data_IF_610746537705
#
_entry.id   IF_610746537705
#
_cell.length_a   1.000
_cell.length_b   1.000
_cell.length_c   1.000
_cell.angle_alpha   90.00
_cell.angle_beta   90.00
_cell.angle_gamma   90.00
#
_symmetry.space_group_name_H-M   'P 1'
#
loop_
_entity.id
_entity.type
_entity.pdbx_description
1 polymer ?
#
# COMPACT_ATOMS: atom_id res chain seq x y z
N UNK A 1 -2.23 16.90 -16.00
CA UNK A 1 -3.22 16.08 -14.95
C UNK A 1 -2.58 16.82 -13.53
N UNK A 2 -3.22 17.12 -12.67
CA UNK A 2 -2.91 17.30 -11.77
C UNK A 2 -2.57 16.06 -10.89
N UNK A 3 -1.34 15.67 -10.20
CA UNK A 3 -0.56 14.49 -9.42
C UNK A 3 -1.79 14.68 -8.14
N UNK A 4 -2.77 13.59 -8.54
CA UNK A 4 -3.06 12.94 -7.27
C UNK A 4 -2.39 12.65 -5.70
N UNK A 5 -2.20 13.58 -5.57
CA UNK A 5 -1.43 13.41 -3.70
C UNK A 5 -1.86 12.79 -2.79
N UNK A 6 -0.83 11.29 -2.62
CA UNK A 6 -1.22 10.56 -1.40
C UNK A 6 -1.16 11.81 -0.48
N UNK A 7 -2.60 11.07 0.49
CA UNK A 7 -2.63 11.63 1.74
C UNK A 7 -1.66 11.31 2.86
N UNK A 8 -1.23 12.88 3.23
CA UNK A 8 0.26 12.49 4.32
C UNK A 8 -0.82 11.80 5.62
N UNK A 9 -2.36 11.67 5.86
CA UNK A 9 -2.62 10.99 7.00
C UNK A 9 -2.21 9.08 6.94
N UNK A 10 -2.98 9.29 5.00
CA UNK A 10 -3.16 8.28 5.47
C UNK A 10 -1.79 7.04 5.14
N UNK A 11 -0.96 7.98 4.76
CA UNK A 11 0.45 7.17 4.54
C UNK A 11 0.90 6.82 6.11
N UNK A 12 0.61 8.06 7.08
CA UNK A 12 1.01 7.47 8.50
C UNK A 12 0.51 6.46 9.12
N UNK A 13 -1.21 6.27 8.62
CA UNK A 13 -1.76 4.94 9.09
C UNK A 13 -1.18 3.79 8.29
N UNK A 14 -1.01 3.72 6.96
CA UNK A 14 -0.32 2.67 6.30
C UNK A 14 1.31 2.01 7.27
N UNK A 15 2.00 3.33 7.46
CA UNK A 15 3.39 2.91 8.07
C UNK A 15 2.74 2.13 9.39
N UNK A 16 2.04 2.42 10.23
CA UNK A 16 1.47 2.03 11.04
C UNK A 16 1.55 0.64 11.18
N UNK A 17 0.32 0.66 10.26
CA UNK A 17 -0.09 -1.03 9.74
C UNK A 17 1.29 -1.92 9.61
N UNK A 18 1.65 -1.11 8.81
CA UNK A 18 3.18 -2.23 8.58
C UNK A 18 3.90 -2.33 9.66
N UNK A 19 4.34 -1.25 10.05
CA UNK A 19 5.11 -0.98 11.84
C UNK A 19 4.55 -2.53 12.50
N UNK A 20 3.17 -2.58 12.33
CA UNK A 20 2.46 -3.42 13.78
C UNK A 20 3.06 -4.80 12.92
N UNK A 21 2.33 -5.11 11.95
CA UNK A 21 3.20 -6.12 11.02
C UNK A 21 4.44 -6.76 11.33
N UNK A 22 5.45 -5.79 11.27
CA UNK A 22 6.71 -6.23 11.42
C UNK A 22 7.23 -6.50 13.01
N UNK A 23 6.69 -5.54 13.79
CA UNK A 23 6.44 -5.59 15.50
C UNK A 23 6.39 -6.96 15.97
N UNK A 24 5.11 -7.72 15.20
CA UNK A 24 4.86 -9.52 15.44
C UNK A 24 6.06 -10.02 14.81
N UNK A 25 7.03 -9.67 13.78
CA UNK A 25 7.90 -10.90 13.79
C UNK A 25 9.47 -10.68 14.63
N UNK A 26 8.93 -9.36 15.61
CA UNK A 26 10.38 -8.98 16.02
C UNK A 26 11.20 -10.00 17.16
N UNK A 27 10.16 -11.04 17.56
CA UNK A 27 10.66 -12.35 18.43
C UNK A 27 11.49 -12.99 17.42
N UNK A 28 11.30 -13.22 16.08
CA UNK A 28 11.95 -14.52 15.09
C UNK A 28 13.21 -14.09 14.95
N UNK A 29 13.67 -12.69 14.80
CA UNK A 29 15.12 -11.60 14.74
C UNK A 29 16.00 -12.33 16.09
N UNK A 30 15.45 -12.40 17.23
CA UNK A 30 15.80 -12.95 18.69
C UNK A 30 16.17 -14.24 18.22
N UNK A 31 15.47 -15.09 17.62
CA UNK A 31 16.19 -16.69 17.25
C UNK A 31 17.09 -16.80 16.15
N UNK A 32 17.22 -16.12 15.22
CA UNK A 32 17.83 -16.46 14.08
C UNK A 32 17.75 -15.24 12.80
N UNK A 33 18.43 -14.19 12.85
CA UNK A 33 18.51 -13.11 12.08
C UNK A 33 18.04 -13.12 10.57
N UNK A 34 18.63 -14.51 10.21
CA UNK A 34 18.23 -14.52 8.55
C UNK A 34 16.72 -15.10 8.74
N UNK A 35 16.11 -15.78 9.78
CA UNK A 35 14.69 -16.43 9.50
C UNK A 35 13.58 -14.78 9.76
N UNK A 36 13.79 -14.17 10.80
CA UNK A 36 13.10 -12.65 10.79
C UNK A 36 13.70 -11.63 9.46
N UNK A 37 14.94 -11.52 9.21
CA UNK A 37 14.96 -11.33 7.61
C UNK A 37 13.65 -11.66 6.42
N UNK A 38 13.84 -12.98 6.30
CA UNK A 38 13.24 -13.47 5.38
C UNK A 38 11.43 -13.58 6.02
N UNK A 39 11.27 -13.75 6.92
CA UNK A 39 9.84 -13.66 7.26
C UNK A 39 9.49 -12.31 7.26
N UNK A 40 10.17 -11.18 7.71
CA UNK A 40 9.89 -9.60 7.74
C UNK A 40 9.66 -9.28 5.80
N UNK A 41 10.33 -9.60 5.04
CA UNK A 41 10.25 -9.22 3.55
C UNK A 41 8.99 -9.98 3.06
N UNK A 42 8.43 -11.50 3.47
CA UNK A 42 7.93 -12.23 2.72
C UNK A 42 6.30 -11.51 3.51
N UNK A 43 6.09 -11.26 4.87
CA UNK A 43 5.34 -10.27 4.99
C UNK A 43 5.22 -8.96 4.63
N UNK A 44 6.05 -8.36 4.54
CA UNK A 44 5.84 -7.03 4.22
C UNK A 44 5.45 -7.00 2.06
N UNK A 45 6.03 -7.89 1.73
CA UNK A 45 5.76 -8.61 0.65
C UNK A 45 4.15 -8.51 0.08
N UNK A 46 3.79 -9.21 1.10
CA UNK A 46 2.69 -10.08 1.11
C UNK A 46 1.37 -8.81 1.36
N UNK A 47 1.39 -8.05 2.41
CA UNK A 47 1.34 -6.71 3.18
C UNK A 47 1.04 -5.55 1.95
N UNK A 48 2.03 -5.38 1.25
CA UNK A 48 2.19 -4.66 0.26
C UNK A 48 1.16 -5.15 -0.64
N UNK A 49 1.40 -6.31 -0.85
CA UNK A 49 0.07 -6.66 -2.46
C UNK A 49 -1.52 -6.69 -2.11
N UNK A 50 -1.84 -6.97 -0.93
CA UNK A 50 -3.31 -7.03 -0.34
C UNK A 50 -3.39 -5.44 0.63
N UNK A 51 -2.64 -4.76 0.45
CA UNK A 51 -2.77 -3.37 0.84
C UNK A 51 -3.41 -2.89 -0.90
N UNK A 52 -2.39 -3.26 -1.78
CA UNK A 52 -2.94 -2.47 -3.05
C UNK A 52 -4.16 -2.74 -3.71
N UNK A 53 -4.13 -4.50 -3.61
CA UNK A 53 -5.96 -4.96 -4.00
C UNK A 53 -6.82 -4.09 -3.59
N UNK A 54 -6.60 -3.96 -2.41
CA UNK A 54 -8.05 -3.49 -1.17
C UNK A 54 -8.28 -1.94 -1.66
N UNK A 55 -6.86 -1.20 -1.94
CA UNK A 55 -7.06 0.20 -2.25
C UNK A 55 -7.94 -0.14 -4.04
N UNK A 56 -7.19 -1.08 -4.49
CA UNK A 56 -7.79 -0.62 -5.99
C UNK A 56 -9.21 -0.78 -5.91
N UNK A 57 -10.07 -1.94 -5.19
CA UNK A 57 -11.40 -2.12 -4.73
C UNK A 57 -12.23 -1.02 -4.04
N UNK A 58 -11.41 0.45 -3.76
CA UNK A 58 -11.73 1.45 -3.10
C UNK A 58 -11.60 2.79 -3.73
N UNK A 59 -10.76 2.43 -4.77
CA UNK A 59 -10.60 3.55 -5.78
C UNK A 59 -10.86 3.52 -7.33
N UNK A 60 -12.18 2.92 -7.92
CA UNK A 60 -12.19 2.46 -9.10
C UNK A 60 -12.63 3.18 -10.01
N UNK A 61 -12.88 5.14 -9.74
CA UNK A 61 -12.95 5.95 -10.64
C UNK A 61 -11.84 6.05 -10.91
N UNK A 62 -10.97 6.72 -9.90
CA UNK A 62 -9.04 6.71 -10.14
C UNK A 62 -8.37 6.15 -11.58
N UNK A 63 -8.81 4.18 -10.40
CA UNK A 63 -8.04 3.45 -11.59
C UNK A 63 -8.52 3.23 -13.05
N UNK A 64 -9.68 3.35 -13.29
CA UNK A 64 -10.50 3.17 -14.72
C UNK A 64 -10.20 4.52 -15.41
N UNK A 65 -9.30 5.59 -15.03
CA UNK A 65 -8.68 6.74 -15.47
C UNK A 65 -7.54 6.53 -16.01
N UNK A 66 -6.35 5.89 -15.25
CA UNK A 66 -5.25 5.78 -15.43
C UNK A 66 -5.08 4.47 -16.57
N UNK A 67 -6.22 3.46 -15.96
CA UNK A 67 -6.19 2.29 -17.20
C UNK A 67 -6.66 2.82 -18.44
N UNK A 68 -7.51 3.88 -18.67
CA UNK A 68 -7.78 4.66 -19.80
C UNK A 68 -6.47 5.26 -20.41
N UNK A 69 -5.81 5.78 -19.97
CA UNK A 69 -4.72 6.78 -19.86
C UNK A 69 -3.70 5.81 -20.68
N UNK A 70 -3.63 4.95 -20.28
CA UNK A 70 -2.45 3.42 -20.70
C UNK A 70 -2.99 3.32 -22.12
N UNK A 71 -4.32 3.05 -22.48
CA UNK A 71 -4.89 2.27 -23.38
C UNK A 71 -4.47 3.29 -24.68
N UNK A 72 -4.97 4.57 -24.26
CA UNK A 72 -4.56 5.59 -25.47
C UNK A 72 -3.23 6.35 -25.20
N UNK A 73 -2.54 6.16 -24.53
CA UNK A 73 -1.11 6.79 -24.61
C UNK A 73 0.16 5.59 -24.50
N UNK A 74 -0.15 4.96 -25.69
CA UNK A 74 0.62 3.80 -26.13
C UNK A 74 2.73 4.70 -25.80
N UNK A 75 2.39 5.82 -26.22
CA UNK A 75 3.48 6.80 -26.34
C UNK A 75 4.35 7.68 -25.04
N UNK A 76 3.29 7.76 -24.00
CA UNK A 76 3.41 8.76 -22.71
C UNK A 76 3.49 8.20 -21.69
N UNK A 77 2.43 6.83 -21.82
CA UNK A 77 2.37 6.32 -20.64
C UNK A 77 3.41 5.74 -19.90
N UNK A 78 3.89 6.74 -19.22
CA UNK A 78 4.82 6.86 -17.88
C UNK A 78 4.66 5.98 -17.27
N UNK A 79 5.60 5.05 -16.48
CA UNK A 79 5.78 4.04 -15.66
C UNK A 79 5.82 4.71 -14.06
N UNK A 80 6.05 6.22 -14.39
CA UNK A 80 5.87 7.06 -12.98
C UNK A 80 4.38 6.71 -12.77
N UNK A 81 3.23 6.94 -13.62
CA UNK A 81 1.75 6.84 -13.39
C UNK A 81 1.27 5.74 -13.05
N UNK A 82 2.12 4.72 -13.49
CA UNK A 82 1.34 2.90 -12.54
C UNK A 82 1.88 3.06 -11.63
N UNK A 83 3.20 3.06 -11.09
CA UNK A 83 4.15 3.17 -9.79
C UNK A 83 3.26 4.18 -8.55
N UNK A 84 2.67 5.14 -9.00
CA UNK A 84 1.87 6.70 -8.48
C UNK A 84 0.47 5.96 -7.94
N UNK A 85 0.08 5.35 -9.15
CA UNK A 85 -1.29 4.40 -8.83
C UNK A 85 -0.62 3.58 -8.01
N UNK A 86 -0.02 2.56 -7.77
CA UNK A 86 0.19 1.65 -6.68
C UNK A 86 0.68 1.77 -5.95
N UNK A 87 1.38 2.68 -5.32
CA UNK A 87 1.41 3.43 -3.88
C UNK A 87 -0.07 4.01 -3.65
N UNK A 88 -0.37 4.89 -4.10
CA UNK A 88 -2.05 5.51 -3.91
C UNK A 88 -2.82 4.32 -3.71
N UNK A 89 -2.99 3.02 -4.48
CA UNK A 89 -3.59 1.67 -4.02
C UNK A 89 -3.12 1.55 -2.34
N UNK A 90 -1.84 1.31 -2.37
CA UNK A 90 -1.30 0.69 -0.95
C UNK A 90 -1.40 1.59 -0.14
N UNK A 91 -1.45 3.21 -0.11
CA UNK A 91 -1.34 3.69 0.87
C UNK A 91 -3.63 3.77 1.34
N UNK A 92 -4.54 3.53 0.29
CA UNK A 92 -5.78 3.63 0.58
C UNK A 92 -5.95 2.35 1.46
N UNK A 93 -5.34 1.49 0.89
CA UNK A 93 -5.93 -0.19 1.20
C UNK A 93 -5.52 0.17 2.83
N UNK A 94 -4.56 0.44 2.87
CA UNK A 94 -3.37 0.61 4.45
C UNK A 94 -4.15 1.19 5.23
N UNK A 95 -4.82 2.81 5.08
CA UNK A 95 -5.73 3.54 5.98
C UNK A 95 -6.77 2.80 6.23
N UNK A 96 -7.53 1.80 5.22
CA UNK A 96 -8.36 0.89 5.13
C UNK A 96 -8.65 -0.21 6.40
N UNK A 97 -7.63 -0.93 6.37
CA UNK A 97 -6.98 -1.65 7.35
C UNK A 97 -6.77 -1.12 8.60
N UNK A 98 -6.17 -0.02 8.44
CA UNK A 98 -6.39 0.88 10.12
C UNK A 98 -7.03 1.46 10.87
N UNK A 99 -8.11 1.97 9.99
CA UNK A 99 -9.48 2.58 10.49
C UNK A 99 -10.57 0.96 10.81
N UNK A 100 -9.99 -0.04 10.39
CA UNK A 100 -10.93 -1.10 10.92
C UNK A 100 -10.13 -2.27 12.10
N UNK A 101 -9.06 -1.83 12.30
CA UNK A 101 -8.17 -2.32 13.55
C UNK A 101 -8.20 -1.36 14.84
N UNK A 102 -8.02 0.13 14.13
CA UNK A 102 -8.35 0.96 15.43
C UNK A 102 -9.23 1.99 14.81
N UNK A 103 -10.58 1.73 15.23
CA UNK A 103 -11.92 2.51 15.16
C UNK A 103 -11.74 3.73 16.28
N UNK A 104 -11.96 4.67 15.43
CA UNK A 104 -12.00 6.54 15.82
C UNK A 104 -13.18 5.73 17.23
N UNK A 105 -12.67 6.05 18.65
CA UNK A 105 -13.71 6.18 19.47
C UNK A 105 -14.88 7.47 19.13
N UNK A 106 -15.55 7.42 18.73
CA UNK A 106 -16.96 8.91 18.86
C UNK A 106 -16.74 10.02 20.21
#
# INVERSE_FOLDING_TARGET
MPKEEVSTEDTKKTAVVLGIGNIILAPLYALNAKIGFTASLALTSAALYQLHELGKSRRPVPNALNQANHFFSPQTGTTSTEINNAVSNIVNGGAAVFDELIPRSK
#
